data_IF_127109960570
#
_entry.id   IF_127109960570
#
_cell.length_a   1.000
_cell.length_b   1.000
_cell.length_c   1.000
_cell.angle_alpha   90.00
_cell.angle_beta   90.00
_cell.angle_gamma   90.00
#
_symmetry.space_group_name_H-M   'P 1'
#
loop_
_entity.id
_entity.type
_entity.pdbx_description
1 polymer ?
#
# COMPACT_ATOMS: atom_id res chain seq x y z
N UNK A 1 1.42 3.67 -2.26
CA UNK A 1 0.31 4.00 -1.47
C UNK A 1 -0.55 5.24 -2.13
N UNK A 2 0.20 6.34 -2.61
CA UNK A 2 -0.81 7.45 -3.49
C UNK A 2 -1.56 6.99 -4.58
N UNK A 3 -1.37 6.52 -5.15
CA UNK A 3 -1.85 6.09 -6.57
C UNK A 3 -3.29 4.34 -6.48
N UNK A 4 -3.01 3.78 -6.35
CA UNK A 4 -3.76 2.76 -5.77
C UNK A 4 -4.23 2.03 -4.69
N UNK A 5 -3.67 2.90 -3.34
CA UNK A 5 -4.96 2.20 -2.41
C UNK A 5 -5.42 3.22 -1.28
N UNK A 6 -4.43 4.45 -0.73
CA UNK A 6 -5.00 5.26 0.20
C UNK A 6 -5.69 6.60 -0.56
N UNK A 7 -4.69 6.77 -1.91
CA UNK A 7 -4.82 8.59 -1.85
C UNK A 7 -3.69 9.34 -1.23
N UNK A 8 -4.25 10.59 -1.18
CA UNK A 8 -2.90 11.97 -0.66
C UNK A 8 -3.56 12.37 0.59
N UNK A 9 -5.44 12.53 0.52
CA UNK A 9 -5.92 12.62 1.44
C UNK A 9 -6.84 12.27 2.16
N UNK A 10 -7.02 12.13 3.41
CA UNK A 10 -7.82 11.27 4.10
C UNK A 10 -9.74 11.67 3.70
N UNK A 11 -10.58 10.27 3.57
CA UNK A 11 -11.75 11.10 3.14
C UNK A 11 -12.85 9.79 3.83
N UNK A 12 -13.34 10.74 3.83
CA UNK A 12 -14.73 9.85 4.15
C UNK A 12 -15.38 9.06 3.59
N UNK A 13 -16.47 7.89 3.77
CA UNK A 13 -16.74 6.85 3.08
C UNK A 13 -17.65 7.60 2.03
N UNK A 14 -18.29 8.46 1.70
CA UNK A 14 -18.77 9.36 0.65
C UNK A 14 -17.76 9.87 -0.15
N UNK A 15 -16.32 9.62 -0.19
CA UNK A 15 -15.50 9.97 -1.11
C UNK A 15 -15.16 11.34 -0.44
N UNK A 16 -15.84 12.36 0.65
CA UNK A 16 -15.36 13.58 0.42
C UNK A 16 -14.06 13.90 1.12
N UNK A 17 -13.47 14.98 1.22
CA UNK A 17 -12.35 14.82 2.36
C UNK A 17 -12.59 15.24 3.42
N UNK A 18 -12.25 14.66 4.45
CA UNK A 18 -11.49 15.30 5.66
C UNK A 18 -10.42 16.46 5.78
N UNK A 19 -11.17 17.36 6.58
CA UNK A 19 -10.65 18.79 6.54
C UNK A 19 -10.00 19.14 8.03
N UNK A 20 -9.27 19.31 8.50
CA UNK A 20 -9.00 20.00 9.74
C UNK A 20 -9.32 21.73 9.99
N UNK A 21 -9.51 21.81 11.39
CA UNK A 21 -9.64 22.83 12.16
C UNK A 21 -9.86 24.28 11.14
N UNK A 22 -8.74 24.55 10.59
CA UNK A 22 -8.77 25.60 9.40
C UNK A 22 -9.13 25.39 7.88
N UNK A 23 -9.33 24.02 7.76
CA UNK A 23 -10.02 24.08 6.58
C UNK A 23 -9.23 23.40 5.26
N UNK A 24 -8.19 23.08 5.68
CA UNK A 24 -7.42 22.58 5.28
C UNK A 24 -7.31 20.28 4.84
N UNK A 25 -7.00 20.07 4.08
CA UNK A 25 -7.65 18.55 3.67
C UNK A 25 -6.30 18.01 4.65
N UNK A 26 -6.67 16.80 5.11
CA UNK A 26 -6.17 16.23 6.37
C UNK A 26 -5.11 14.83 5.29
N UNK A 27 -3.95 14.61 5.16
CA UNK A 27 -2.78 13.75 4.79
C UNK A 27 -3.82 12.22 5.01
N UNK A 28 -3.24 11.45 4.12
CA UNK A 28 -3.98 10.37 4.67
C UNK A 28 -2.40 9.03 5.04
N UNK A 29 -1.54 9.54 4.85
CA UNK A 29 -0.07 9.33 5.33
C UNK A 29 0.87 9.58 5.51
N UNK A 30 2.04 9.69 6.08
CA UNK A 30 3.22 11.14 6.66
C UNK A 30 4.25 10.42 5.71
N UNK A 31 5.47 11.24 5.97
CA UNK A 31 6.81 10.46 5.31
C UNK A 31 7.56 9.07 6.00
N UNK A 32 7.34 9.07 7.10
CA UNK A 32 7.44 8.31 8.04
C UNK A 32 6.38 7.16 8.19
N UNK A 33 5.56 6.89 7.31
CA UNK A 33 4.60 6.16 6.68
C UNK A 33 5.32 5.38 5.49
N UNK A 34 5.91 6.26 4.74
CA UNK A 34 6.67 5.82 3.41
C UNK A 34 7.65 4.89 4.10
N UNK A 35 8.91 5.77 4.52
CA UNK A 35 10.24 5.36 5.32
C UNK A 35 9.66 3.76 5.77
N UNK A 36 8.73 3.95 6.92
CA UNK A 36 8.88 2.60 7.40
C UNK A 36 7.97 1.29 6.35
N UNK A 37 7.01 1.68 5.18
CA UNK A 37 6.83 1.02 4.25
C UNK A 37 7.62 0.34 3.44
N UNK A 38 9.13 1.05 3.03
CA UNK A 38 10.09 1.27 1.91
C UNK A 38 10.68 0.06 3.17
N UNK A 39 10.94 0.00 4.23
CA UNK A 39 11.67 -1.24 4.95
C UNK A 39 11.27 -2.44 4.68
N UNK A 40 9.48 -2.37 4.96
CA UNK A 40 8.80 -4.13 4.50
C UNK A 40 9.64 -4.60 2.89
N UNK A 41 9.58 -3.72 2.10
CA UNK A 41 10.02 -3.96 0.99
C UNK A 41 11.45 -4.13 0.40
N UNK A 42 12.41 -4.30 1.54
CA UNK A 42 14.09 -4.25 1.64
C UNK A 42 13.77 -5.76 1.11
N UNK A 43 15.02 -6.57 0.40
CA UNK A 43 15.29 -7.56 0.68
C UNK A 43 13.97 -8.57 -1.49
N UNK A 44 13.42 -7.59 -1.36
CA UNK A 44 13.14 -8.31 -2.69
C UNK A 44 13.51 -7.37 -3.87
N UNK A 45 13.71 -8.29 -4.90
CA UNK A 45 14.79 -8.24 -6.02
C UNK A 45 14.16 -8.98 -7.48
N UNK A 46 14.68 -8.56 -8.47
CA UNK A 46 14.07 -9.28 -9.92
C UNK A 46 15.28 -10.39 -9.64
N UNK A 47 13.98 -11.70 -10.31
CA UNK A 47 15.12 -12.94 -10.66
C UNK A 47 16.35 -13.25 -11.51
N UNK A 48 17.37 -13.99 -10.38
CA UNK A 48 18.34 -13.64 -11.35
C UNK A 48 19.81 -12.44 -11.48
N UNK A 49 18.90 -11.62 -10.67
CA UNK A 49 19.90 -10.19 -10.27
C UNK A 49 20.36 -10.86 -9.10
N UNK A 50 21.93 -9.96 -9.27
CA UNK A 50 23.15 -10.36 -8.31
C UNK A 50 22.09 -10.01 -6.44
N UNK A 51 23.64 -10.34 -5.66
CA UNK A 51 22.89 -9.95 -4.44
C UNK A 51 23.08 -8.83 -4.42
N UNK A 52 23.30 -7.41 -4.62
CA UNK A 52 23.85 -6.35 -4.65
C UNK A 52 23.14 -5.47 -5.23
N UNK A 53 22.00 -5.94 -6.12
CA UNK A 53 21.06 -4.97 -6.79
C UNK A 53 21.63 -4.64 -8.05
N UNK A 54 22.63 -5.09 -8.27
CA UNK A 54 23.03 -4.36 -9.17
C UNK A 54 22.62 -5.02 -11.02
N UNK A 55 21.49 -4.36 -11.37
CA UNK A 55 21.27 -5.20 -12.18
C UNK A 55 22.22 -4.83 -13.05
N UNK A 56 23.15 -5.58 -14.20
CA UNK A 56 24.15 -5.30 -15.50
C UNK A 56 23.10 -5.41 -16.35
N UNK A 57 22.26 -5.27 -16.99
CA UNK A 57 21.34 -4.98 -17.69
C UNK A 57 21.91 -5.75 -19.22
N UNK A 58 21.56 -7.56 -19.40
CA UNK A 58 21.77 -7.92 -20.68
C UNK A 58 22.51 -9.34 -19.11
N UNK A 59 22.18 -9.53 -18.25
CA UNK A 59 22.78 -10.62 -17.77
C UNK A 59 22.18 -11.58 -16.85
N UNK A 60 21.03 -11.70 -17.66
CA UNK A 60 19.91 -12.99 -16.98
C UNK A 60 18.79 -13.06 -15.82
N UNK A 61 18.32 -11.38 -15.97
CA UNK A 61 17.52 -10.78 -15.07
C UNK A 61 16.43 -11.56 -15.88
N UNK A 62 15.24 -11.93 -15.18
CA UNK A 62 14.45 -12.79 -15.82
C UNK A 62 12.89 -11.69 -15.72
N UNK A 63 12.49 -10.73 -16.09
CA UNK A 63 11.17 -9.83 -16.03
C UNK A 63 10.20 -10.73 -15.83
N UNK A 64 9.72 -11.70 -16.58
CA UNK A 64 8.49 -12.56 -16.53
C UNK A 64 8.15 -13.52 -15.18
N UNK A 65 9.32 -12.86 -14.37
CA UNK A 65 9.19 -14.07 -13.11
C UNK A 65 8.59 -13.07 -12.34
N UNK A 66 8.34 -13.80 -10.89
CA UNK A 66 7.51 -12.88 -9.95
C UNK A 66 9.03 -12.56 -9.33
N UNK A 67 9.33 -11.09 -8.23
CA UNK A 67 10.82 -11.17 -7.97
C UNK A 67 10.77 -12.04 -6.39
N UNK A 68 12.19 -12.63 -6.33
CA UNK A 68 13.23 -12.86 -5.35
C UNK A 68 12.68 -12.59 -4.05
N UNK A 69 12.98 -13.08 -2.60
CA UNK A 69 13.26 -12.56 -1.39
C UNK A 69 14.24 -13.26 -1.12
N UNK A 70 15.29 -11.98 -0.66
CA UNK A 70 16.93 -11.94 0.03
C UNK A 70 16.97 -11.97 1.37
N UNK A 71 16.71 -12.70 1.96
CA UNK A 71 16.28 -12.42 3.62
C UNK A 71 17.85 -11.68 4.02
N UNK A 72 18.76 -12.44 3.36
CA UNK A 72 20.44 -11.31 3.63
C UNK A 72 20.14 -9.36 3.11
N UNK A 73 19.08 -9.34 2.69
CA UNK A 73 18.98 -8.17 2.60
C UNK A 73 17.65 -7.74 3.24
N UNK A 74 17.12 -7.95 3.91
CA UNK A 74 15.49 -7.60 4.37
C UNK A 74 16.06 -6.58 5.56
N UNK A 75 15.81 -5.90 5.87
CA UNK A 75 15.12 -5.14 7.44
C UNK A 75 14.32 -5.73 8.53
N UNK A 76 14.93 -6.68 9.51
CA UNK A 76 14.18 -7.25 10.34
C UNK A 76 13.72 -6.33 11.49
N UNK A 77 13.80 -4.86 11.61
CA UNK A 77 13.74 -3.74 12.66
C UNK A 77 11.65 -4.49 12.73
N UNK A 78 11.24 -3.54 13.81
CA UNK A 78 9.58 -3.49 14.23
C UNK A 78 9.31 -2.28 12.82
N UNK A 79 8.35 -2.44 12.54
CA UNK A 79 8.28 -1.48 11.42
C UNK A 79 6.56 -0.45 12.12
N UNK A 80 6.51 0.55 12.04
CA UNK A 80 5.52 1.29 12.44
C UNK A 80 4.73 2.27 11.41
N UNK A 81 3.53 1.95 11.07
CA UNK A 81 3.21 3.03 9.68
C UNK A 81 1.77 2.46 9.69
N UNK A 82 0.66 4.15 9.76
CA UNK A 82 -0.64 3.85 9.07
C UNK A 82 -0.84 3.56 10.39
N UNK A 83 -0.28 4.07 11.45
CA UNK A 83 -1.06 3.74 13.02
C UNK A 83 -0.75 2.14 13.50
N UNK A 84 -0.68 1.43 12.89
CA UNK A 84 -0.01 -0.26 13.17
C UNK A 84 1.24 -0.70 13.27
N UNK A 85 1.84 -1.61 13.87
CA UNK A 85 2.91 -1.84 14.22
C UNK A 85 3.47 -3.89 13.28
N UNK A 86 4.26 -4.08 12.37
CA UNK A 86 4.47 -5.61 12.09
C UNK A 86 5.87 -5.37 13.41
N UNK A 87 5.80 -6.23 13.92
CA UNK A 87 7.08 -6.19 15.31
C UNK A 87 7.92 -7.02 14.46
N UNK A 88 9.15 -6.72 15.09
CA UNK A 88 10.53 -7.35 14.79
C UNK A 88 10.18 -9.30 15.13
N UNK A 89 10.51 -9.88 13.83
CA UNK A 89 10.52 -11.11 14.04
C UNK A 89 11.66 -11.85 13.54
N UNK A 90 12.11 -13.17 14.11
CA UNK A 90 13.15 -14.03 13.51
C UNK A 90 12.77 -14.59 12.06
N UNK A 91 12.70 -14.02 10.91
CA UNK A 91 12.01 -14.50 10.20
C UNK A 91 13.14 -16.03 9.44
N UNK A 92 12.21 -17.18 8.89
CA UNK A 92 13.22 -17.91 8.19
C UNK A 92 13.53 -16.99 7.16
N UNK A 93 14.56 -17.84 6.12
CA UNK A 93 14.47 -17.36 4.71
C UNK A 93 13.29 -17.53 3.96
N UNK A 94 12.30 -17.62 4.08
CA UNK A 94 11.42 -17.81 3.18
C UNK A 94 9.83 -17.91 3.51
N UNK A 95 9.95 -16.11 4.62
CA UNK A 95 8.48 -16.68 5.16
C UNK A 95 8.49 -14.97 4.70
N UNK A 96 7.65 -14.46 3.66
CA UNK A 96 7.10 -12.90 3.32
C UNK A 96 6.18 -11.87 3.98
N UNK A 97 6.28 -12.52 5.67
CA UNK A 97 5.46 -12.39 6.25
C UNK A 97 5.16 -10.60 6.90
N UNK A 98 6.04 -10.02 6.38
CA UNK A 98 6.10 -8.65 6.72
C UNK A 98 5.69 -8.09 5.61
N UNK A 99 5.47 -8.82 4.04
CA UNK A 99 4.81 -7.65 2.98
C UNK A 99 3.27 -7.64 3.43
N UNK A 100 2.79 -9.31 3.50
CA UNK A 100 1.63 -9.78 3.90
C UNK A 100 0.49 -8.68 4.62
N UNK A 101 1.59 -8.95 6.15
CA UNK A 101 1.02 -7.89 6.82
C UNK A 101 0.87 -6.60 6.84
N UNK A 102 1.95 -6.30 5.86
CA UNK A 102 1.46 -4.55 5.55
C UNK A 102 1.05 -4.11 4.28
N UNK A 103 0.61 -5.26 3.43
CA UNK A 103 -1.12 -5.27 2.44
C UNK A 103 -1.92 -4.96 3.15
N UNK A 104 -1.84 -6.65 4.39
CA UNK A 104 -3.45 -6.20 4.90
C UNK A 104 -3.67 -4.89 5.87
N UNK A 105 -2.50 -4.49 6.44
CA UNK A 105 -2.71 -2.74 7.10
C UNK A 105 -2.72 -1.69 5.87
N UNK A 106 -2.53 -1.87 4.68
CA UNK A 106 -3.09 -1.09 3.53
C UNK A 106 -4.42 -1.19 3.61
N UNK A 107 -4.53 -2.42 3.04
CA UNK A 107 -5.84 -2.51 2.73
C UNK A 107 -7.21 -2.93 3.64
N UNK A 108 -7.12 -2.89 4.89
CA UNK A 108 -7.61 -2.45 5.99
C UNK A 108 -7.93 -1.15 6.51
N UNK A 109 -6.97 0.15 5.79
CA UNK A 109 -7.10 1.32 5.88
C UNK A 109 -8.25 1.65 5.69
N UNK A 110 -9.07 2.93 6.76
CA UNK A 110 -10.14 3.34 5.96
C UNK A 110 -10.44 4.43 4.74
N UNK A 111 -9.25 4.64 4.12
CA UNK A 111 -9.43 5.71 3.02
C UNK A 111 -9.28 4.70 2.03
N UNK A 112 -8.96 2.92 1.49
CA UNK A 112 -9.12 2.24 0.85
C UNK A 112 -10.41 1.86 0.10
N UNK A 113 -11.35 1.55 0.58
CA UNK A 113 -12.51 1.67 0.30
C UNK A 113 -13.26 2.42 -0.84
N UNK A 114 -13.17 4.10 0.23
CA UNK A 114 -13.78 5.36 -0.76
C UNK A 114 -12.97 5.70 -1.83
N UNK A 115 -10.93 5.74 -1.66
CA UNK A 115 -10.55 5.87 -2.37
C UNK A 115 -10.64 4.89 -3.81
N UNK A 116 -11.09 3.85 -3.61
CA UNK A 116 -10.75 2.53 -4.95
C UNK A 116 -11.98 2.76 -5.64
N UNK A 117 -13.46 2.77 -4.56
CA UNK A 117 -14.79 2.62 -4.99
C UNK A 117 -14.69 4.13 -6.14
N UNK A 118 -14.28 5.19 -5.75
CA UNK A 118 -14.43 6.56 -6.36
C UNK A 118 -13.31 6.34 -7.76
N UNK A 119 -12.49 5.62 -7.40
CA UNK A 119 -11.56 5.52 -8.85
C UNK A 119 -12.09 5.08 -9.86
N UNK A 120 -12.94 3.12 -9.46
CA UNK A 120 -13.16 2.65 -10.03
C UNK A 120 -14.67 3.20 -10.85
N UNK A 121 -15.43 4.30 -10.49
CA UNK A 121 -16.83 5.03 -10.63
C UNK A 121 -16.22 5.69 -11.76
N UNK A 122 -15.29 6.71 -11.42
CA UNK A 122 -14.82 7.34 -12.39
C UNK A 122 -14.22 6.82 -13.47
N UNK A 123 -13.78 5.84 -13.46
CA UNK A 123 -12.96 5.56 -14.90
C UNK A 123 -13.71 4.69 -15.39
N UNK A 124 -15.14 3.63 -14.97
CA UNK A 124 -16.06 3.19 -15.30
C UNK A 124 -17.17 3.35 -16.01
N UNK A 125 -17.65 4.38 -14.61
CA UNK A 125 -19.12 4.46 -15.22
C UNK A 125 -19.72 6.27 -15.56
N UNK A 126 -18.81 6.87 -14.42
CA UNK A 126 -19.38 8.42 -14.96
C UNK A 126 -18.14 9.07 -14.05
N UNK A 127 -17.93 10.14 -14.85
CA UNK A 127 -17.07 11.52 -14.32
C UNK A 127 -17.29 12.17 -13.11
N UNK A 128 -18.45 12.18 -12.88
CA UNK A 128 -18.93 12.96 -11.71
C UNK A 128 -19.97 12.70 -10.87
N UNK A 129 -19.87 11.13 -9.91
CA UNK A 129 -20.46 10.04 -9.54
C UNK A 129 -21.23 11.42 -8.12
N UNK A 130 -21.62 10.98 -7.31
CA UNK A 130 -22.71 11.38 -6.21
C UNK A 130 -22.29 11.06 -5.35
N UNK A 131 -21.60 11.66 -3.69
CA UNK A 131 -21.23 11.06 -2.91
C UNK A 131 -22.35 10.33 -2.57
N UNK A 132 -23.21 9.93 -2.26
CA UNK A 132 -24.48 8.70 -2.02
C UNK A 132 -23.68 7.51 -2.67
N UNK A 133 -23.67 7.53 -3.89
CA UNK A 133 -23.11 6.07 -5.11
C UNK A 133 -22.09 6.02 -4.58
N UNK A 134 -21.06 6.38 -4.30
CA UNK A 134 -19.73 6.56 -3.75
C UNK A 134 -19.32 6.18 -2.24
N UNK A 135 -20.72 6.48 -1.64
CA UNK A 135 -20.60 5.85 -0.61
C UNK A 135 -21.50 3.84 -0.30
N UNK A 136 -22.24 4.14 -1.07
CA UNK A 136 -22.67 2.45 -1.41
C UNK A 136 -22.10 1.48 -2.13
N UNK A 137 -20.98 1.84 -2.98
CA UNK A 137 -20.06 0.84 -3.91
C UNK A 137 -19.02 1.08 -2.58
N UNK A 138 -18.64 1.86 -1.46
CA UNK A 138 -17.40 2.37 -0.38
C UNK A 138 -17.41 0.65 0.56
N UNK A 139 -19.30 1.13 1.10
CA UNK A 139 -19.40 -0.10 1.79
C UNK A 139 -19.74 -1.30 1.70
N UNK A 140 -20.40 -1.87 0.17
CA UNK A 140 -20.45 -3.35 -0.05
C UNK A 140 -18.70 -3.62 -0.30
N UNK A 141 -17.59 -2.24 -0.83
CA UNK A 141 -16.18 -3.05 -0.54
C UNK A 141 -15.90 -3.64 0.72
N UNK A 142 -16.29 -2.65 1.75
CA UNK A 142 -15.64 -2.71 3.15
C UNK A 142 -16.58 -4.06 3.77
N UNK A 143 -17.62 -4.63 3.12
CA UNK A 143 -17.94 -5.73 3.79
C UNK A 143 -18.09 -7.08 3.13
N UNK A 144 -17.43 -6.83 1.89
CA UNK A 144 -17.16 -8.17 0.71
C UNK A 144 -15.95 -8.16 0.63
N UNK A 145 -14.83 -7.24 1.23
CA UNK A 145 -13.17 -7.31 1.34
C UNK A 145 -12.56 -8.24 2.64
#
# INVERSE_FOLDING_TARGET
MQLFSLGLWKMNQDGSMVKDSTGNPVPSYTQDDVEELAKVMTGYDLKGNDKYGRTHRGNGEEWSSPMEFNSTHHEYGSKTFLGSTIASENVSENDPSDLDRALDIIFQHQNVAPHVSRHLITRLVTSNPSSSYIQRVAATFDNDG
#
